data_IF_608470687737
#
_entry.id   IF_608470687737
#
_cell.length_a   1.000
_cell.length_b   1.000
_cell.length_c   1.000
_cell.angle_alpha   90.00
_cell.angle_beta   90.00
_cell.angle_gamma   90.00
#
_symmetry.space_group_name_H-M   'P 1'
#
loop_
_entity.id
_entity.type
_entity.pdbx_description
1 polymer ?
#
# COMPACT_ATOMS: atom_id res chain seq x y z
N UNK A 1 39.06 -6.34 48.57
CA UNK A 1 38.24 -6.85 48.81
C UNK A 1 37.66 -7.57 47.52
N UNK A 2 38.00 -8.89 47.27
CA UNK A 2 38.12 -9.36 45.37
C UNK A 2 36.52 -9.55 45.33
N UNK A 3 35.95 -9.00 44.59
CA UNK A 3 34.44 -8.70 43.90
C UNK A 3 34.50 -10.52 43.47
N UNK A 4 33.77 -11.54 43.54
CA UNK A 4 33.86 -13.09 43.18
C UNK A 4 33.38 -13.00 41.53
N UNK A 5 34.05 -14.17 41.50
CA UNK A 5 34.58 -13.97 39.43
C UNK A 5 32.88 -14.66 39.23
N UNK A 6 31.97 -15.29 40.13
CA UNK A 6 30.88 -15.17 39.84
C UNK A 6 29.85 -13.97 39.57
N UNK A 7 30.09 -13.07 40.02
CA UNK A 7 29.44 -11.24 40.64
C UNK A 7 29.75 -10.49 39.26
N UNK A 8 30.57 -11.13 38.64
CA UNK A 8 31.31 -10.35 37.14
C UNK A 8 30.76 -11.21 35.97
N UNK A 9 30.54 -12.57 36.09
CA UNK A 9 29.97 -13.45 35.16
C UNK A 9 28.77 -12.46 35.25
N UNK A 10 27.83 -12.83 35.95
CA UNK A 10 26.46 -12.26 36.02
C UNK A 10 26.16 -11.06 35.42
N UNK A 11 26.77 -10.24 35.87
CA UNK A 11 26.77 -8.92 35.36
C UNK A 11 27.39 -8.85 33.47
N UNK A 12 27.98 -9.72 33.22
CA UNK A 12 28.46 -9.93 31.87
C UNK A 12 27.02 -10.39 31.10
N UNK A 13 26.42 -10.88 31.53
CA UNK A 13 25.21 -11.58 31.29
C UNK A 13 24.08 -11.03 31.32
N UNK A 14 23.53 -10.12 32.11
CA UNK A 14 22.63 -9.22 32.26
C UNK A 14 22.96 -8.13 31.41
N UNK A 15 24.15 -7.25 30.91
CA UNK A 15 24.68 -6.56 30.50
C UNK A 15 24.63 -7.07 28.67
N UNK A 16 25.04 -8.26 28.27
CA UNK A 16 24.49 -8.84 26.76
C UNK A 16 23.17 -9.02 27.02
N UNK A 17 22.32 -9.24 28.07
CA UNK A 17 20.80 -9.54 27.91
C UNK A 17 20.22 -7.74 27.65
N UNK A 18 20.24 -6.89 28.20
CA UNK A 18 19.97 -5.56 28.11
C UNK A 18 20.53 -5.04 26.67
N UNK A 19 21.51 -5.22 26.34
CA UNK A 19 22.44 -4.65 25.01
C UNK A 19 21.31 -5.96 23.90
N UNK A 20 20.81 -6.86 23.98
CA UNK A 20 20.35 -7.68 23.09
C UNK A 20 18.70 -7.53 23.16
N UNK A 21 17.95 -6.83 24.54
CA UNK A 21 16.84 -6.55 24.26
C UNK A 21 16.83 -5.12 23.83
N UNK A 22 17.92 -4.44 23.91
CA UNK A 22 17.98 -2.73 23.33
C UNK A 22 17.93 -3.04 21.66
N UNK A 23 18.61 -3.87 21.56
CA UNK A 23 19.01 -4.26 20.12
C UNK A 23 18.08 -4.78 19.52
N UNK A 24 16.77 -5.81 20.15
CA UNK A 24 15.80 -6.10 19.62
C UNK A 24 14.41 -4.94 19.52
N UNK A 25 14.27 -4.01 20.70
CA UNK A 25 13.92 -2.89 20.70
C UNK A 25 14.32 -1.91 19.51
N UNK A 26 15.20 -1.40 19.48
CA UNK A 26 16.16 -1.13 18.31
C UNK A 26 15.73 -1.55 17.39
N UNK A 27 15.78 -2.71 16.91
CA UNK A 27 15.19 -3.33 15.78
C UNK A 27 13.83 -3.68 15.44
N UNK A 28 13.02 -3.17 15.94
CA UNK A 28 11.45 -3.22 16.53
C UNK A 28 11.03 -1.71 15.42
N UNK A 29 11.84 -1.09 16.24
CA UNK A 29 11.38 0.55 15.90
C UNK A 29 12.49 1.39 15.38
N UNK A 30 12.78 0.41 14.06
CA UNK A 30 13.13 1.71 13.06
C UNK A 30 12.01 2.44 12.30
N UNK A 31 11.75 2.99 13.70
CA UNK A 31 10.89 4.38 13.21
C UNK A 31 11.78 5.14 12.05
N UNK A 32 11.39 5.02 11.01
CA UNK A 32 11.67 6.31 10.01
C UNK A 32 11.14 6.92 10.22
N UNK A 33 12.30 7.76 10.56
CA UNK A 33 11.97 9.76 11.05
C UNK A 33 11.83 10.12 9.43
N UNK A 34 10.87 9.97 9.43
CA UNK A 34 10.87 10.92 8.11
C UNK A 34 11.09 12.24 8.26
N UNK A 35 12.56 12.65 7.91
CA UNK A 35 12.63 13.77 8.18
C UNK A 35 11.99 14.98 7.06
N UNK A 36 12.26 16.46 6.84
CA UNK A 36 11.33 17.22 6.13
C UNK A 36 10.57 16.24 4.43
N UNK A 37 9.47 16.41 4.53
CA UNK A 37 8.89 15.71 3.13
C UNK A 37 9.47 17.00 1.89
N UNK A 38 9.98 16.64 0.54
CA UNK A 38 9.61 17.48 -0.36
C UNK A 38 8.10 17.81 -1.18
N UNK A 39 7.73 18.84 -1.46
CA UNK A 39 6.32 18.94 -1.75
C UNK A 39 6.39 19.60 -3.50
N UNK A 40 5.32 18.91 -4.06
CA UNK A 40 5.47 18.91 -5.17
C UNK A 40 3.72 19.06 -5.67
N UNK A 41 3.44 19.66 -6.45
CA UNK A 41 2.10 20.36 -7.41
C UNK A 41 1.99 20.50 -8.55
N UNK A 42 0.68 20.10 -9.30
CA UNK A 42 0.88 19.69 -10.67
C UNK A 42 0.79 21.72 -11.01
N UNK A 43 -0.54 22.27 -10.69
CA UNK A 43 -0.89 23.18 -10.48
C UNK A 43 -0.60 24.19 -9.49
N UNK A 44 0.77 25.09 -9.67
CA UNK A 44 1.92 25.71 -8.49
C UNK A 44 1.02 27.16 -7.74
N UNK A 45 1.22 26.80 -6.35
CA UNK A 45 0.78 28.03 -5.49
C UNK A 45 -0.62 27.48 -5.04
N UNK A 46 -1.49 26.59 -5.88
CA UNK A 46 -2.82 25.76 -5.77
C UNK A 46 -3.23 25.29 -3.77
N UNK A 47 -2.16 24.05 -4.01
CA UNK A 47 -2.14 24.33 -2.50
C UNK A 47 -1.00 24.29 -1.28
N UNK A 48 -2.06 24.29 -0.03
CA UNK A 48 -1.10 24.87 1.23
C UNK A 48 -0.50 23.24 1.44
N UNK A 49 0.48 23.28 2.19
CA UNK A 49 1.83 22.19 2.38
C UNK A 49 1.86 22.76 4.36
N UNK A 50 1.29 22.29 4.68
CA UNK A 50 1.40 22.40 6.36
C UNK A 50 2.08 21.21 7.36
N UNK A 51 2.50 21.54 8.51
CA UNK A 51 2.80 21.05 9.65
C UNK A 51 1.17 21.62 10.59
N UNK A 52 0.10 20.58 10.59
CA UNK A 52 -0.95 21.33 11.51
C UNK A 52 -0.77 20.39 12.88
N UNK A 53 -0.67 21.14 13.94
CA UNK A 53 -0.65 21.17 15.43
C UNK A 53 -1.74 20.80 15.82
N UNK A 54 -3.10 21.57 15.04
CA UNK A 54 -4.38 21.76 15.46
C UNK A 54 -5.73 20.40 15.42
N UNK A 55 -5.04 19.37 14.66
CA UNK A 55 -5.64 18.45 14.28
C UNK A 55 -4.54 17.53 14.06
N UNK A 56 -4.16 16.59 15.11
CA UNK A 56 -3.29 15.71 15.33
C UNK A 56 -3.95 14.40 15.81
N UNK A 57 -2.82 13.23 15.47
CA UNK A 57 -3.28 12.33 16.06
C UNK A 57 -1.85 11.67 16.25
N UNK A 58 -1.61 10.94 17.96
CA UNK A 58 -0.95 10.60 18.33
C UNK A 58 0.50 11.69 18.34
N UNK A 59 0.30 12.45 17.87
CA UNK A 59 1.53 12.63 17.38
C UNK A 59 1.60 14.54 17.44
N UNK A 60 2.59 15.46 18.12
CA UNK A 60 2.39 17.16 17.93
C UNK A 60 1.98 17.78 16.98
N UNK A 61 1.93 17.25 16.07
CA UNK A 61 1.18 17.47 14.80
C UNK A 61 1.38 16.13 13.16
N UNK A 62 0.32 16.29 12.49
CA UNK A 62 0.06 16.56 11.28
C UNK A 62 0.43 16.98 9.84
N UNK A 63 0.70 16.01 8.75
CA UNK A 63 0.92 17.09 7.47
C UNK A 63 -0.15 17.28 6.89
N UNK A 64 -0.67 18.21 6.99
CA UNK A 64 -1.90 18.57 6.04
C UNK A 64 -1.75 19.17 4.79
N UNK A 65 -2.28 18.79 3.70
CA UNK A 65 -3.00 19.13 2.16
C UNK A 65 -4.07 19.56 2.34
N UNK A 66 -3.71 21.03 1.85
CA UNK A 66 -5.38 21.30 1.58
C UNK A 66 -5.11 22.62 0.54
N UNK A 67 -6.26 21.99 -0.34
CA UNK A 67 -6.44 22.54 -1.88
C UNK A 67 -7.94 23.15 -2.08
N UNK A 68 -8.09 24.63 -2.22
CA UNK A 68 -8.98 24.78 -2.95
C UNK A 68 -9.75 24.63 -4.36
N UNK A 69 -9.12 24.17 -4.78
CA UNK A 69 -9.06 23.97 -6.60
C UNK A 69 -8.71 22.45 -6.92
N UNK A 70 -9.32 22.02 -7.79
CA UNK A 70 -8.97 20.67 -8.18
C UNK A 70 -7.15 20.86 -8.96
N UNK A 71 -6.31 20.09 -8.38
CA UNK A 71 -5.40 19.86 -8.07
C UNK A 71 -4.82 18.29 -8.27
N UNK A 72 -3.30 18.33 -8.35
CA UNK A 72 -2.36 16.74 -7.46
C UNK A 72 -1.67 17.53 -7.06
N UNK A 73 -1.25 17.34 -5.67
CA UNK A 73 0.16 17.68 -4.61
C UNK A 73 -0.03 16.12 -3.50
N UNK A 74 1.60 16.30 -3.87
CA UNK A 74 2.34 15.22 -2.99
C UNK A 74 3.00 16.07 -1.87
N UNK A 75 3.31 15.54 -0.33
CA UNK A 75 4.42 15.50 -0.09
C UNK A 75 5.11 13.90 -0.26
N UNK A 76 6.30 14.03 -0.81
CA UNK A 76 6.80 13.22 -0.12
C UNK A 76 8.00 13.16 -0.08
N UNK A 77 9.53 12.18 0.14
CA UNK A 77 10.31 11.63 0.94
C UNK A 77 11.13 10.48 -0.18
N UNK A 78 12.62 10.92 -0.29
CA UNK A 78 13.45 9.46 -1.09
C UNK A 78 13.70 8.28 0.68
N UNK A 79 13.42 7.49 0.26
CA UNK A 79 14.05 6.53 1.10
C UNK A 79 15.10 5.35 0.45
N UNK A 80 15.56 5.15 1.42
CA UNK A 80 16.47 3.51 0.72
C UNK A 80 15.25 1.74 0.67
N UNK A 81 15.74 1.54 -0.27
CA UNK A 81 14.79 -0.42 0.07
C UNK A 81 15.65 -0.97 -0.68
N UNK A 82 15.49 -2.42 -0.19
CA UNK A 82 16.23 -3.53 -0.79
C UNK A 82 15.66 -3.70 -1.69
N UNK A 83 16.10 -4.17 -3.11
CA UNK A 83 15.78 -4.51 -4.44
C UNK A 83 14.38 -5.71 -3.93
N UNK A 84 13.83 -6.02 -4.87
CA UNK A 84 12.58 -7.10 -4.79
C UNK A 84 12.33 -7.20 -3.36
N UNK A 85 11.56 -6.33 -3.05
CA UNK A 85 11.22 -6.84 -1.36
C UNK A 85 9.33 -6.04 -1.34
N UNK A 86 9.19 -6.79 -0.52
CA UNK A 86 7.96 -6.18 -0.39
C UNK A 86 7.53 -5.34 0.65
N UNK A 87 7.00 -4.30 0.75
CA UNK A 87 6.96 -2.72 2.10
C UNK A 87 5.10 -2.98 1.83
N UNK A 88 4.64 -2.49 3.44
CA UNK A 88 3.53 -1.98 4.31
C UNK A 88 4.08 -1.33 4.30
N UNK A 89 3.24 0.19 4.10
CA UNK A 89 3.10 1.71 4.64
C UNK A 89 1.98 1.71 5.08
N UNK A 90 1.88 2.22 6.50
CA UNK A 90 0.47 2.48 7.00
C UNK A 90 0.64 4.21 7.73
N UNK A 91 -0.80 4.87 7.42
CA UNK A 91 -1.09 5.86 7.90
C UNK A 91 -2.50 6.18 8.57
N UNK A 92 -2.41 7.28 9.92
CA UNK A 92 -3.75 7.66 9.80
C UNK A 92 -4.08 8.90 8.81
N UNK A 93 -5.18 8.96 8.45
CA UNK A 93 -5.36 9.97 7.54
C UNK A 93 -7.05 10.55 7.83
N UNK A 94 -7.03 11.29 8.10
CA UNK A 94 -8.59 12.21 8.28
C UNK A 94 -8.27 13.21 6.73
N UNK A 95 -9.84 13.44 6.80
CA UNK A 95 -10.22 13.99 5.46
C UNK A 95 -11.83 15.07 5.66
N UNK A 96 -11.56 16.35 4.73
CA UNK A 96 -12.72 17.47 5.07
C UNK A 96 -12.76 17.40 3.24
N UNK A 97 -14.17 17.23 3.18
CA UNK A 97 -14.74 17.78 1.57
C UNK A 97 -14.15 17.49 0.77
N UNK A 98 -12.65 16.22 1.01
CA UNK A 98 -12.25 15.81 -0.21
C UNK A 98 -13.16 15.17 -1.66
N UNK A 99 -12.90 15.77 -2.34
CA UNK A 99 -13.57 16.12 -4.14
C UNK A 99 -12.52 15.39 -5.23
N UNK A 100 -13.13 14.51 -5.85
CA UNK A 100 -12.21 14.00 -6.90
C UNK A 100 -12.54 14.78 -8.21
N UNK A 101 -12.06 15.29 -9.11
CA UNK A 101 -11.91 15.91 -10.54
C UNK A 101 -13.36 14.79 -11.21
N UNK A 102 -14.42 15.32 -11.96
CA UNK A 102 -15.28 14.36 -12.62
C UNK A 102 -15.88 12.92 -11.97
N UNK A 103 -15.22 12.83 -10.72
CA UNK A 103 -15.93 11.59 -9.48
C UNK A 103 -15.05 10.04 -9.58
N UNK A 104 -13.35 10.27 -10.91
CA UNK A 104 -12.92 9.56 -11.17
C UNK A 104 -12.39 8.74 -10.06
N UNK A 105 -12.42 7.62 -10.26
CA UNK A 105 -11.70 6.31 -8.95
C UNK A 105 -10.19 6.67 -8.81
N UNK A 106 -9.43 6.43 -8.02
CA UNK A 106 -7.81 6.65 -7.85
C UNK A 106 -7.71 8.21 -7.50
N UNK A 107 -8.08 8.76 -7.42
CA UNK A 107 -7.83 10.30 -7.05
C UNK A 107 -8.80 10.54 -6.02
N UNK A 108 -8.04 11.62 -4.68
CA UNK A 108 -8.64 11.55 -3.16
C UNK A 108 -7.48 12.06 -2.08
N UNK A 109 -7.43 11.98 -1.05
CA UNK A 109 -6.80 11.27 -0.18
C UNK A 109 -5.51 10.06 -0.11
N UNK A 110 -4.38 9.77 -0.47
CA UNK A 110 -3.88 8.35 -0.67
C UNK A 110 -2.34 8.74 -0.17
N UNK A 111 -1.82 7.61 -0.32
CA UNK A 111 -0.58 7.49 0.01
C UNK A 111 0.19 6.77 -1.57
N UNK A 112 1.36 7.42 -1.74
CA UNK A 112 1.91 6.64 -3.53
C UNK A 112 3.21 7.00 -3.19
N UNK A 113 3.52 6.17 -4.60
CA UNK A 113 4.98 6.56 -5.11
C UNK A 113 5.00 7.48 -6.25
N UNK A 114 6.00 8.50 -5.73
CA UNK A 114 5.75 9.53 -6.33
C UNK A 114 6.35 9.24 -8.04
N UNK A 115 5.97 10.28 -9.09
CA UNK A 115 6.06 10.13 -9.93
C UNK A 115 5.67 8.39 -10.96
N UNK A 116 4.81 7.87 -10.11
CA UNK A 116 4.06 6.25 -10.60
C UNK A 116 2.36 6.36 -10.22
N UNK A 117 2.19 4.92 -10.86
CA UNK A 117 0.67 5.00 -10.62
C UNK A 117 1.02 4.24 -9.62
N UNK A 118 1.70 3.55 -8.52
CA UNK A 118 1.57 2.76 -7.45
C UNK A 118 0.73 3.51 -6.59
N UNK A 119 -0.31 3.46 -5.82
CA UNK A 119 -0.95 3.99 -4.57
C UNK A 119 -1.57 2.97 -3.68
N UNK A 120 -2.09 3.78 -2.47
CA UNK A 120 -3.38 3.06 -1.81
C UNK A 120 -4.33 3.39 -2.32
N UNK A 121 -5.42 2.84 -1.91
CA UNK A 121 -7.02 3.20 -1.95
C UNK A 121 -7.18 4.75 -1.36
N UNK A 122 -8.28 5.14 -2.20
CA UNK A 122 -8.36 6.96 -2.21
C UNK A 122 -9.74 7.31 -1.13
N UNK A 123 -9.32 8.19 -0.27
CA UNK A 123 -9.96 8.10 0.94
C UNK A 123 -11.11 9.81 -0.04
N UNK A 124 -12.40 9.48 -0.03
CA UNK A 124 -13.31 10.86 -0.23
C UNK A 124 -13.91 11.44 0.75
N UNK A 125 -14.25 12.33 0.35
CA UNK A 125 -16.23 13.00 1.22
C UNK A 125 -15.22 13.87 2.67
N UNK A 126 -15.80 13.55 3.93
CA UNK A 126 -15.06 14.05 5.28
C UNK A 126 -15.62 12.95 5.91
N UNK A 127 -14.36 12.40 6.36
CA UNK A 127 -14.07 11.32 7.45
C UNK A 127 -12.88 11.80 8.15
N UNK A 128 -13.08 10.91 9.68
CA UNK A 128 -12.50 11.58 10.83
C UNK A 128 -11.31 9.95 11.04
N UNK A 129 -10.44 10.18 11.59
CA UNK A 129 -9.08 9.43 11.22
C UNK A 129 -9.34 8.10 11.16
N UNK A 130 -8.99 7.79 10.21
CA UNK A 130 -9.08 6.12 9.79
C UNK A 130 -7.64 5.67 9.53
N UNK A 131 -7.41 4.37 9.83
CA UNK A 131 -6.17 3.74 8.95
C UNK A 131 -6.33 3.48 7.53
N UNK A 132 -5.08 4.13 6.93
CA UNK A 132 -4.72 3.48 5.58
C UNK A 132 -3.60 2.67 4.72
N UNK A 133 -3.86 1.73 4.30
CA UNK A 133 -2.27 0.92 4.29
C UNK A 133 -1.80 0.98 2.33
N UNK A 134 -0.75 1.07 2.62
CA UNK A 134 -0.15 0.90 1.35
C UNK A 134 0.40 0.04 1.02
N UNK A 135 0.51 -1.69 0.58
CA UNK A 135 1.24 -2.62 0.23
C UNK A 135 2.06 -2.46 -1.29
N UNK A 136 3.58 -2.60 -1.12
CA UNK A 136 4.14 -2.11 -2.78
C UNK A 136 5.25 -2.76 -2.66
N UNK A 137 5.58 -3.68 -3.24
CA UNK A 137 7.19 -4.14 -4.30
C UNK A 137 8.17 -3.13 -4.78
N UNK A 138 9.44 -3.90 -3.77
CA UNK A 138 10.57 -2.40 -4.30
C UNK A 138 10.63 -2.75 -5.69
N UNK A 139 10.82 -3.82 -6.42
CA UNK A 139 11.39 -4.07 -7.80
C UNK A 139 12.91 -4.50 -7.56
N UNK A 140 12.92 -3.62 -8.58
CA UNK A 140 14.36 -3.34 -8.65
C UNK A 140 14.89 -2.10 -8.17
N UNK A 141 14.20 -1.44 -7.53
CA UNK A 141 14.75 -0.06 -6.93
C UNK A 141 15.62 -0.26 -5.67
N UNK A 142 16.76 0.54 -5.28
CA UNK A 142 17.45 0.52 -3.98
C UNK A 142 16.60 1.85 -3.21
N UNK A 143 16.05 2.57 -4.13
CA UNK A 143 15.68 4.21 -3.66
C UNK A 143 13.93 4.13 -4.33
N UNK A 144 13.14 4.40 -2.99
CA UNK A 144 11.48 5.09 -4.00
C UNK A 144 11.29 6.39 -3.07
N UNK A 145 10.53 7.24 -4.12
CA UNK A 145 9.84 8.71 -2.95
C UNK A 145 8.18 8.21 -3.00
N UNK A 146 8.51 7.98 -1.57
CA UNK A 146 7.16 7.48 -1.13
C UNK A 146 6.53 8.58 -0.09
N UNK A 147 5.37 9.50 -0.66
CA UNK A 147 4.47 10.39 -0.25
C UNK A 147 3.17 9.83 0.49
N UNK A 148 2.35 11.11 0.74
CA UNK A 148 0.89 11.82 0.97
C UNK A 148 0.36 12.39 0.10
N UNK A 149 -0.60 12.22 -0.74
CA UNK A 149 -1.29 13.01 -1.87
C UNK A 149 -2.38 13.24 -1.74
N UNK A 150 -2.97 14.52 -1.89
CA UNK A 150 -4.55 15.04 -2.28
C UNK A 150 -4.46 14.89 -4.02
N UNK A 151 -4.93 14.22 -4.86
CA UNK A 151 -4.94 13.91 -6.08
C UNK A 151 -4.90 12.41 -6.35
N UNK A 152 -4.13 12.42 -8.24
CA UNK A 152 -3.84 11.21 -8.49
C UNK A 152 -3.35 11.39 -9.87
N UNK A 153 -2.57 10.69 -10.26
CA UNK A 153 -1.84 10.40 -11.28
C UNK A 153 -2.98 10.61 -12.60
N UNK A 154 -4.55 10.78 -12.43
CA UNK A 154 -5.29 10.15 -13.30
C UNK A 154 -6.33 11.51 -13.35
N UNK A 155 -6.85 12.00 -12.15
CA UNK A 155 -7.49 12.74 -11.88
C UNK A 155 -6.77 13.94 -10.94
N UNK A 156 -7.46 14.97 -10.61
CA UNK A 156 -6.75 15.74 -9.59
C UNK A 156 -8.59 15.62 -8.62
N UNK A 157 -7.52 16.27 -7.18
CA UNK A 157 -8.88 17.05 -5.87
C UNK A 157 -8.51 18.07 -5.67
N UNK A 158 -9.95 18.64 -4.81
CA UNK A 158 -9.64 19.67 -3.69
C UNK A 158 -10.30 18.99 -2.17
N UNK A 159 -9.75 20.06 -1.56
CA UNK A 159 -10.24 19.69 -0.19
C UNK A 159 -9.26 19.97 0.64
N UNK A 160 -9.70 18.70 2.06
CA UNK A 160 -8.62 18.89 3.06
C UNK A 160 -7.73 17.11 3.58
N UNK A 161 -6.74 17.15 3.74
CA UNK A 161 -6.50 15.93 4.27
C UNK A 161 -5.16 16.21 5.60
N UNK A 162 -5.52 15.35 6.41
CA UNK A 162 -4.56 15.48 6.70
C UNK A 162 -3.92 13.71 7.50
N UNK A 163 -2.41 13.41 7.09
CA UNK A 163 -1.74 12.31 7.75
C UNK A 163 -1.10 12.59 9.10
N UNK A 164 -0.91 11.40 9.34
CA UNK A 164 0.01 11.40 10.62
C UNK A 164 0.57 9.69 10.74
N UNK A 165 0.95 9.09 11.98
CA UNK A 165 1.16 8.03 12.78
C UNK A 165 1.88 7.04 11.43
N UNK A 166 2.79 7.33 10.70
CA UNK A 166 3.24 6.45 9.44
C UNK A 166 4.59 5.47 9.97
N UNK A 167 3.92 4.21 9.59
CA UNK A 167 5.02 2.99 9.75
C UNK A 167 5.25 2.57 8.54
N UNK A 168 6.50 2.11 7.97
CA UNK A 168 6.54 1.41 7.30
C UNK A 168 7.43 0.08 7.64
N UNK A 169 6.91 -0.84 7.10
CA UNK A 169 7.38 -2.37 7.41
C UNK A 169 8.05 -3.27 6.16
N UNK A 170 9.12 -3.42 6.30
CA UNK A 170 9.84 -4.38 5.26
C UNK A 170 9.30 -6.12 5.77
N UNK A 171 9.11 -6.14 3.85
CA UNK A 171 8.93 -7.60 4.26
C UNK A 171 7.41 -7.85 4.84
N UNK A 172 6.41 -8.18 4.68
CA UNK A 172 5.33 -8.61 4.98
C UNK A 172 5.78 -10.17 4.12
N UNK A 173 6.28 -10.95 4.67
CA UNK A 173 6.34 -12.56 5.06
C UNK A 173 4.76 -12.90 5.20
N UNK A 174 4.23 -12.99 4.03
CA UNK A 174 3.33 -14.06 4.23
C UNK A 174 3.97 -15.65 4.23
N UNK A 175 3.86 -16.02 5.75
CA UNK A 175 4.53 -17.27 6.09
C UNK A 175 3.54 -18.05 5.57
N UNK A 176 1.99 -18.16 5.15
CA UNK A 176 1.19 -18.97 5.00
C UNK A 176 1.77 -19.38 3.30
N UNK A 177 2.15 -21.04 3.27
CA UNK A 177 2.44 -21.46 2.03
C UNK A 177 0.97 -21.63 1.17
N UNK A 178 -0.25 -21.10 1.68
CA UNK A 178 -1.38 -21.00 1.30
C UNK A 178 -1.62 -20.35 0.40
N UNK A 179 -2.31 -20.38 -0.82
CA UNK A 179 -3.12 -19.04 -1.63
C UNK A 179 -4.04 -19.48 -1.82
N UNK A 180 -5.31 -18.89 -1.84
CA UNK A 180 -6.57 -18.53 -1.77
C UNK A 180 -6.79 -17.78 -2.77
N UNK A 181 -7.23 -18.11 -4.11
CA UNK A 181 -7.31 -17.52 -5.36
C UNK A 181 -8.74 -17.15 -5.58
N UNK A 182 -9.00 -16.04 -6.40
CA UNK A 182 -10.39 -16.09 -6.80
C UNK A 182 -10.46 -15.87 -8.16
N UNK A 183 -11.02 -17.13 -8.91
CA UNK A 183 -10.94 -17.24 -10.29
C UNK A 183 -11.91 -16.55 -10.65
N UNK A 184 -12.55 -15.27 -11.65
CA UNK A 184 -13.58 -14.87 -12.29
C UNK A 184 -13.77 -15.03 -13.14
N UNK A 185 -14.71 -16.33 -14.04
CA UNK A 185 -14.95 -16.51 -15.68
C UNK A 185 -16.23 -15.85 -15.70
N UNK A 186 -15.81 -14.48 -16.95
CA UNK A 186 -16.48 -13.60 -17.58
C UNK A 186 -16.85 -14.32 -18.96
N UNK A 187 -18.08 -14.79 -18.57
CA UNK A 187 -18.48 -15.79 -19.72
C UNK A 187 -19.73 -15.10 -20.98
N UNK A 188 -19.36 -13.57 -20.94
CA UNK A 188 -19.86 -12.65 -22.21
C UNK A 188 -19.89 -11.56 -21.61
N UNK A 189 -19.24 -10.75 -23.28
CA UNK A 189 -18.21 -9.35 -23.14
C UNK A 189 -18.99 -8.66 -24.43
N UNK A 190 -19.72 -7.45 -24.03
CA UNK A 190 -20.81 -6.41 -25.18
C UNK A 190 -20.00 -5.12 -24.74
N UNK A 191 -19.33 -5.25 -25.99
CA UNK A 191 -18.22 -3.37 -25.49
C UNK A 191 -17.97 -2.88 -26.75
N UNK A 192 -17.56 -1.69 -26.50
CA UNK A 192 -17.47 -1.16 -27.71
C UNK A 192 -15.89 -0.47 -27.75
N UNK A 193 -15.05 -0.81 -28.58
CA UNK A 193 -13.73 -0.40 -28.53
C UNK A 193 -13.61 0.32 -30.22
N UNK A 194 -12.59 1.46 -30.20
CA UNK A 194 -12.61 1.87 -30.96
C UNK A 194 -13.50 2.28 -32.48
N UNK A 195 -15.14 2.19 -31.64
CA UNK A 195 -16.00 2.00 -32.53
C UNK A 195 -16.71 0.45 -33.05
N UNK A 196 -15.84 -0.03 -32.55
CA UNK A 196 -16.21 -1.27 -33.23
C UNK A 196 -16.89 -2.35 -31.78
N UNK A 197 -18.07 -2.75 -32.57
CA UNK A 197 -19.03 -3.53 -31.28
C UNK A 197 -18.49 -4.57 -30.94
N UNK A 198 -17.88 -5.08 -30.24
CA UNK A 198 -16.95 -6.19 -29.49
C UNK A 198 -17.89 -7.46 -28.71
N UNK A 199 -18.86 -8.19 -29.46
CA UNK A 199 -19.69 -9.50 -28.92
C UNK A 199 -18.85 -10.77 -28.97
N UNK A 200 -18.47 -11.45 -27.57
CA UNK A 200 -18.00 -12.49 -27.20
C UNK A 200 -18.73 -13.81 -26.16
N UNK A 201 -18.66 -14.29 -26.46
CA UNK A 201 -19.18 -15.42 -25.32
C UNK A 201 -18.38 -16.68 -25.87
N UNK A 202 -18.30 -17.33 -24.28
CA UNK A 202 -17.41 -18.30 -24.63
C UNK A 202 -18.47 -19.63 -24.20
N UNK A 203 -17.99 -20.75 -24.61
CA UNK A 203 -18.37 -21.86 -25.07
C UNK A 203 -18.13 -22.51 -23.52
N UNK A 204 -18.96 -23.70 -23.27
CA UNK A 204 -19.28 -24.55 -22.63
C UNK A 204 -17.48 -25.34 -21.96
N UNK A 205 -17.57 -25.80 -23.41
CA UNK A 205 -15.67 -26.58 -23.33
C UNK A 205 -15.11 -25.31 -22.91
N UNK A 206 -14.78 -23.85 -23.71
CA UNK A 206 -13.69 -23.30 -22.97
C UNK A 206 -13.83 -22.80 -21.47
N UNK A 207 -15.19 -22.45 -20.51
CA UNK A 207 -15.54 -22.76 -19.53
C UNK A 207 -14.65 -24.04 -18.93
N UNK A 208 -14.95 -25.50 -19.32
CA UNK A 208 -14.47 -26.42 -18.70
C UNK A 208 -12.32 -26.16 -18.60
N UNK A 209 -11.94 -25.85 -19.93
CA UNK A 209 -11.16 -25.86 -19.98
C UNK A 209 -10.62 -24.52 -18.52
N UNK A 210 -11.09 -23.84 -18.86
CA UNK A 210 -10.41 -22.84 -18.12
C UNK A 210 -10.40 -23.18 -16.32
N UNK A 211 -11.45 -24.07 -15.91
CA UNK A 211 -11.26 -24.74 -14.43
C UNK A 211 -9.95 -26.10 -14.77
N UNK A 212 -10.16 -26.77 -15.71
CA UNK A 212 -9.10 -27.76 -15.64
C UNK A 212 -7.43 -26.87 -15.72
N UNK A 213 -7.65 -25.71 -15.99
CA UNK A 213 -6.06 -25.09 -16.23
C UNK A 213 -6.17 -24.39 -14.33
N UNK A 214 -7.29 -24.29 -13.77
CA UNK A 214 -6.98 -23.66 -12.55
C UNK A 214 -6.54 -24.82 -11.55
N UNK A 215 -6.56 -25.99 -11.80
CA UNK A 215 -6.05 -27.46 -11.37
C UNK A 215 -5.20 -28.00 -11.48
N UNK A 216 -4.54 -27.62 -13.16
CA UNK A 216 -3.14 -27.24 -13.07
C UNK A 216 -2.54 -26.35 -12.48
N UNK A 217 -3.11 -25.32 -12.47
CA UNK A 217 -2.14 -24.22 -11.62
C UNK A 217 -1.81 -24.94 -10.31
N UNK A 218 -3.22 -24.71 -9.39
CA UNK A 218 -2.69 -26.05 -8.03
C UNK A 218 -1.55 -26.77 -8.03
N UNK A 219 -1.95 -27.77 -9.15
CA UNK A 219 -0.79 -28.69 -9.16
C UNK A 219 0.46 -28.61 -9.50
N UNK A 220 0.84 -27.64 -10.44
CA UNK A 220 2.10 -27.12 -10.43
C UNK A 220 2.69 -26.00 -9.67
N UNK A 221 1.84 -25.13 -9.01
CA UNK A 221 2.41 -24.40 -7.90
C UNK A 221 2.67 -25.09 -6.65
N UNK A 222 2.30 -26.51 -6.58
CA UNK A 222 2.73 -27.12 -5.44
C UNK A 222 3.65 -28.01 -6.13
N UNK A 223 4.63 -28.48 -7.42
CA UNK A 223 5.11 -29.10 -7.56
C UNK A 223 6.33 -28.68 -7.59
N UNK A 224 6.62 -27.28 -8.35
CA UNK A 224 7.51 -26.82 -7.85
C UNK A 224 7.55 -25.93 -6.96
N UNK A 225 6.71 -25.57 -5.55
CA UNK A 225 7.54 -25.29 -4.48
C UNK A 225 8.17 -26.45 -3.71
N UNK A 226 8.26 -27.60 -4.36
CA UNK A 226 8.52 -28.79 -3.55
C UNK A 226 7.62 -29.32 -2.55
N UNK A 227 6.16 -29.05 -2.64
CA UNK A 227 5.31 -29.25 -1.86
C UNK A 227 5.10 -28.30 -0.91
N UNK A 228 5.83 -27.20 -0.87
CA UNK A 228 5.58 -26.05 0.23
C UNK A 228 4.42 -24.89 0.08
N UNK A 229 3.95 -25.30 -1.05
CA UNK A 229 3.02 -24.18 -1.58
C UNK A 229 1.76 -25.11 -2.11
N UNK A 230 0.56 -24.36 -0.91
CA UNK A 230 -0.52 -25.35 -1.84
C UNK A 230 -1.44 -24.05 -2.02
N UNK A 231 -2.47 -23.90 -3.06
CA UNK A 231 -3.37 -23.00 -3.70
C UNK A 231 -4.52 -23.57 -3.72
N UNK A 232 -5.77 -22.92 -2.93
CA UNK A 232 -6.82 -23.32 -2.85
C UNK A 232 -7.82 -22.02 -3.84
N UNK A 233 -9.10 -22.47 -4.32
CA UNK A 233 -9.48 -21.56 -5.41
C UNK A 233 -11.20 -21.92 -5.12
N UNK A 234 -11.58 -21.02 -5.71
CA UNK A 234 -13.25 -20.47 -6.05
C UNK A 234 -13.09 -20.20 -6.86
N UNK A 235 -14.01 -20.61 -8.03
CA UNK A 235 -14.84 -20.03 -9.41
C UNK A 235 -15.98 -19.31 -8.81
N UNK A 236 -15.79 -18.28 -10.00
CA UNK A 236 -16.74 -17.60 -9.87
C UNK A 236 -17.10 -17.56 -11.27
N UNK A 237 -18.53 -17.79 -11.92
CA UNK A 237 -19.48 -17.31 -13.43
C UNK A 237 -19.56 -16.63 -13.30
N UNK A 238 -19.62 -15.32 -14.11
CA UNK A 238 -20.34 -14.24 -14.28
C UNK A 238 -21.13 -14.51 -15.90
N UNK A 239 -22.69 -14.19 -15.85
CA UNK A 239 -23.15 -14.50 -16.35
C UNK A 239 -23.83 -13.21 -17.16
N UNK A 240 -23.81 -12.33 -16.11
CA UNK A 240 -23.87 -10.74 -17.19
C UNK A 240 -23.14 -10.62 -18.03
N UNK A 241 -23.28 -9.75 -19.05
CA UNK A 241 -22.15 -9.14 -19.85
C UNK A 241 -21.61 -8.30 -19.49
N UNK A 242 -20.34 -8.22 -19.66
CA UNK A 242 -19.51 -6.50 -19.24
C UNK A 242 -19.57 -5.78 -20.15
N UNK A 243 -20.29 -4.56 -20.08
CA UNK A 243 -20.52 -3.84 -20.96
C UNK A 243 -19.93 -2.11 -20.97
N UNK A 244 -19.70 -1.69 -21.37
CA UNK A 244 -18.82 -0.15 -22.18
C UNK A 244 -19.82 0.85 -21.89
#
# INVERSE_FOLDING_TARGET
>A
MKKSIGSKIVNLIFTIFVLFVFLKLYGIYKTYNFGEFTKAEQKLGITKFTRDKSVTYNYDYSYKLESTEFNDAIFYKKISVKPNTPYKLTCMVKTENVESENGKSGSGAQMAIADTTECSESIKGTNDWQKLEFIFDSKNRETIEIGFRLGGNTSNSKGIAWFSDFKLEEGIKDNSNNWNVACFIIKNIDVNIENRNLKLSMSLNDIEKMKSNMDRFKSTARKLSNNKMTVEYDIYEIEEPVKT
#
